data_IF_309739307343
#
_entry.id   IF_309739307343
#
_cell.length_a   1.000
_cell.length_b   1.000
_cell.length_c   1.000
_cell.angle_alpha   90.00
_cell.angle_beta   90.00
_cell.angle_gamma   90.00
#
_symmetry.space_group_name_H-M   'P 1'
#
loop_
_entity.id
_entity.type
_entity.pdbx_description
1 polymer ?
#
# COMPACT_ATOMS: atom_id res chain seq x y z
N UNK A 1 23.26 16.20 -24.30
CA UNK A 1 23.87 15.11 -24.65
C UNK A 1 22.66 14.65 -25.56
N UNK A 2 23.10 14.88 -27.15
CA UNK A 2 22.70 14.49 -27.94
C UNK A 2 22.70 12.67 -28.39
N UNK A 3 21.66 12.46 -28.73
CA UNK A 3 21.73 10.90 -29.07
C UNK A 3 20.04 10.24 -29.61
N UNK A 4 20.25 10.51 -30.64
CA UNK A 4 19.70 9.24 -32.08
C UNK A 4 18.27 9.45 -32.10
N UNK A 5 17.83 10.48 -33.15
CA UNK A 5 16.71 10.19 -33.74
C UNK A 5 17.36 10.07 -35.57
N UNK A 6 17.92 8.93 -35.90
CA UNK A 6 18.00 8.32 -37.27
C UNK A 6 16.93 8.19 -38.20
N UNK A 7 15.40 7.59 -37.45
CA UNK A 7 14.46 6.75 -38.50
C UNK A 7 13.69 7.62 -39.08
N UNK A 8 13.17 8.73 -38.35
CA UNK A 8 12.19 9.93 -39.12
C UNK A 8 12.75 10.49 -40.32
N UNK A 9 14.74 11.04 -40.26
CA UNK A 9 14.96 11.11 -41.05
C UNK A 9 14.72 10.40 -42.73
N UNK A 10 14.65 9.08 -42.56
CA UNK A 10 14.51 8.31 -43.63
C UNK A 10 13.23 7.92 -44.61
N UNK A 11 12.31 8.18 -43.71
CA UNK A 11 10.54 7.88 -44.33
C UNK A 11 10.58 9.24 -45.33
N UNK A 12 10.73 10.57 -44.80
CA UNK A 12 10.22 11.38 -45.65
C UNK A 12 11.74 12.01 -47.27
N UNK A 13 12.19 10.79 -47.60
CA UNK A 13 13.39 10.57 -48.42
C UNK A 13 12.55 9.66 -49.78
N UNK A 14 11.79 8.96 -48.86
CA UNK A 14 10.92 7.72 -50.14
C UNK A 14 9.53 8.07 -50.44
N UNK A 15 9.10 9.42 -50.11
CA UNK A 15 7.70 10.09 -50.39
C UNK A 15 6.99 10.53 -51.31
N UNK A 16 8.51 10.86 -52.16
CA UNK A 16 8.51 11.44 -53.49
C UNK A 16 8.23 10.45 -55.03
N UNK A 17 7.32 9.27 -54.37
CA UNK A 17 6.98 8.58 -55.96
C UNK A 17 5.27 9.42 -55.91
N UNK A 18 5.37 9.25 -56.79
CA UNK A 18 3.95 9.76 -57.65
C UNK A 18 3.02 8.86 -57.08
N UNK A 19 1.45 9.91 -57.28
CA UNK A 19 0.26 9.50 -56.32
C UNK A 19 0.21 7.79 -57.41
N UNK A 20 -0.66 7.19 -57.10
CA UNK A 20 -1.46 5.96 -57.75
C UNK A 20 -1.39 5.84 -59.04
N UNK A 21 -2.31 7.04 -59.53
CA UNK A 21 -2.67 7.32 -60.57
C UNK A 21 -1.70 8.07 -61.54
N UNK A 22 -0.37 8.71 -60.93
CA UNK A 22 0.83 8.81 -62.57
C UNK A 22 1.82 7.39 -62.63
N UNK A 23 1.61 6.64 -61.29
CA UNK A 23 2.00 5.00 -61.50
C UNK A 23 1.16 4.21 -62.71
N UNK A 24 -0.35 4.02 -62.70
CA UNK A 24 -0.81 4.15 -63.82
C UNK A 24 -0.65 4.64 -64.53
N UNK A 25 -0.94 5.48 -65.06
CA UNK A 25 -0.65 6.63 -66.20
C UNK A 25 0.87 6.06 -67.09
N UNK A 26 1.89 5.94 -66.03
CA UNK A 26 3.09 5.50 -66.96
C UNK A 26 3.33 4.03 -67.18
N UNK A 27 2.87 3.04 -66.59
CA UNK A 27 2.38 1.95 -66.79
C UNK A 27 1.90 2.30 -68.46
N UNK A 28 0.52 2.64 -68.83
CA UNK A 28 -0.18 2.65 -69.65
C UNK A 28 0.71 3.34 -70.59
N UNK A 29 1.20 4.38 -70.64
CA UNK A 29 2.13 4.98 -71.78
C UNK A 29 3.48 4.38 -71.58
N UNK A 30 3.95 3.30 -71.05
CA UNK A 30 4.85 1.94 -71.58
C UNK A 30 4.56 1.01 -72.27
N UNK A 31 3.61 0.68 -71.80
CA UNK A 31 3.00 -0.52 -72.43
C UNK A 31 2.47 0.19 -73.75
N UNK A 32 1.54 1.49 -74.15
CA UNK A 32 1.74 1.89 -75.32
C UNK A 32 2.51 2.07 -76.64
N UNK A 33 3.57 2.47 -75.43
CA UNK A 33 4.63 2.72 -76.48
C UNK A 33 5.67 1.87 -77.27
N UNK A 34 5.43 0.31 -76.00
CA UNK A 34 6.14 -0.72 -76.29
C UNK A 34 5.03 -1.63 -77.39
N UNK A 35 3.85 -1.17 -77.60
CA UNK A 35 2.76 -2.65 -78.22
C UNK A 35 3.22 -1.26 -79.84
N UNK A 36 3.20 -0.12 -79.67
CA UNK A 36 3.04 0.94 -81.86
C UNK A 36 4.78 0.30 -81.75
N UNK A 37 6.03 0.33 -81.09
CA UNK A 37 7.17 -0.06 -81.60
C UNK A 37 6.48 -1.75 -81.89
N UNK A 38 6.13 -2.42 -81.29
CA UNK A 38 6.36 -3.82 -81.69
C UNK A 38 5.45 -3.80 -83.00
N UNK A 39 4.55 -3.21 -83.10
CA UNK A 39 3.36 -4.01 -84.33
C UNK A 39 4.52 -3.12 -85.57
N UNK A 40 4.91 -1.67 -85.39
CA UNK A 40 5.35 -1.42 -86.08
C UNK A 40 6.70 -2.01 -87.09
N UNK A 41 7.78 -2.01 -85.90
CA UNK A 41 8.69 -2.97 -86.46
C UNK A 41 8.41 -4.49 -86.58
N UNK A 42 7.87 -5.28 -86.12
CA UNK A 42 7.34 -6.70 -86.95
C UNK A 42 6.43 -6.21 -87.77
N UNK A 43 5.75 -5.66 -88.43
CA UNK A 43 5.60 -5.63 -89.30
C UNK A 43 6.26 -5.71 -90.91
N UNK A 44 7.07 -4.35 -90.30
CA UNK A 44 8.07 -4.38 -91.50
C UNK A 44 9.29 -5.40 -91.53
N UNK A 45 9.39 -6.07 -90.56
CA UNK A 45 10.30 -7.15 -90.37
C UNK A 45 9.59 -8.62 -91.10
N UNK A 46 7.96 -8.40 -91.01
CA UNK A 46 7.14 -9.44 -91.85
C UNK A 46 7.29 -9.54 -93.14
N UNK A 47 6.87 -8.08 -93.94
CA UNK A 47 6.89 -7.61 -95.13
C UNK A 47 8.51 -7.91 -95.90
N UNK A 48 9.54 -7.92 -95.01
CA UNK A 48 11.13 -8.63 -95.41
C UNK A 48 11.18 -9.73 -95.78
N UNK A 49 10.57 -10.74 -95.21
CA UNK A 49 10.40 -11.80 -94.46
C UNK A 49 10.21 -12.79 -95.12
N UNK A 50 8.48 -12.82 -95.72
CA UNK A 50 7.61 -13.49 -96.36
C UNK A 50 6.68 -12.55 -97.07
N UNK A 51 7.64 -12.33 -98.70
CA UNK A 51 6.91 -11.96 -99.79
C UNK A 51 5.45 -12.38 -100.64
N UNK A 52 4.97 -13.33 -100.14
CA UNK A 52 4.20 -14.01 -100.68
C UNK A 52 2.66 -13.72 -99.50
N UNK A 53 1.44 -12.85 -100.37
CA UNK A 53 0.52 -12.41 -99.47
C UNK A 53 -0.45 -13.33 -98.25
N UNK A 54 -0.27 -14.44 -99.06
CA UNK A 54 -0.94 -15.48 -98.23
C UNK A 54 -0.09 -16.32 -96.91
N UNK A 55 1.33 -15.98 -96.83
CA UNK A 55 2.21 -16.46 -96.15
C UNK A 55 2.02 -15.21 -94.79
N UNK A 56 1.77 -13.63 -95.44
CA UNK A 56 1.90 -12.63 -94.96
C UNK A 56 0.84 -12.84 -93.64
N UNK A 57 -0.12 -12.70 -94.53
CA UNK A 57 -1.58 -12.74 -93.78
C UNK A 57 -1.55 -14.17 -92.24
N UNK A 58 -1.15 -15.05 -92.33
CA UNK A 58 -1.05 -16.15 -91.72
C UNK A 58 -0.07 -15.40 -90.44
N UNK A 59 0.99 -15.00 -90.90
CA UNK A 59 2.07 -14.60 -89.81
C UNK A 59 1.64 -13.11 -88.90
N UNK A 60 0.76 -12.34 -89.57
CA UNK A 60 0.04 -11.34 -88.94
C UNK A 60 -0.59 -12.11 -87.66
N UNK A 61 -1.09 -12.75 -88.20
CA UNK A 61 -2.80 -13.41 -87.06
C UNK A 61 -1.97 -13.57 -85.85
N UNK A 62 -1.16 -15.19 -86.49
CA UNK A 62 0.07 -15.69 -85.26
C UNK A 62 0.83 -14.65 -84.29
N UNK A 63 1.39 -13.70 -84.81
CA UNK A 63 2.00 -12.40 -84.21
C UNK A 63 1.13 -11.52 -83.23
N UNK A 64 -0.28 -11.56 -83.83
CA UNK A 64 -1.12 -10.65 -82.88
C UNK A 64 -1.61 -11.76 -81.77
N UNK A 65 -1.78 -13.10 -82.10
CA UNK A 65 -2.00 -14.07 -80.99
C UNK A 65 -0.78 -14.06 -79.65
N UNK A 66 0.62 -14.11 -80.39
CA UNK A 66 1.60 -13.97 -79.42
C UNK A 66 1.79 -12.80 -78.58
N UNK A 67 1.47 -11.40 -79.45
CA UNK A 67 1.66 -10.21 -78.43
C UNK A 67 0.19 -9.88 -77.63
N UNK A 68 -0.39 -10.71 -77.70
CA UNK A 68 -1.38 -11.00 -76.34
C UNK A 68 -1.43 -11.71 -75.81
N UNK A 69 -0.88 -12.32 -75.92
CA UNK A 69 -0.29 -14.10 -74.92
C UNK A 69 0.73 -13.48 -74.12
N UNK A 70 1.45 -12.83 -74.68
CA UNK A 70 3.25 -11.48 -73.75
C UNK A 70 2.46 -10.84 -72.76
N UNK A 71 1.40 -9.80 -73.51
CA UNK A 71 1.59 -9.19 -72.49
C UNK A 71 -0.02 -8.79 -71.15
N UNK A 72 -0.66 -10.03 -72.28
CA UNK A 72 -1.50 -10.89 -70.69
C UNK A 72 -0.86 -11.16 -69.87
N UNK A 73 -0.34 -12.36 -70.28
CA UNK A 73 0.87 -12.65 -68.97
C UNK A 73 1.82 -12.03 -67.74
N UNK A 74 2.61 -11.02 -68.88
CA UNK A 74 2.95 -9.81 -67.98
C UNK A 74 2.22 -9.23 -67.41
N UNK A 75 0.84 -8.74 -67.66
CA UNK A 75 -0.01 -7.94 -66.70
C UNK A 75 -0.62 -8.64 -65.55
N UNK A 76 -1.03 -9.90 -66.17
CA UNK A 76 -1.29 -10.95 -65.19
C UNK A 76 -0.31 -11.45 -63.81
N UNK A 77 0.89 -11.63 -64.04
CA UNK A 77 2.13 -11.62 -62.99
C UNK A 77 2.33 -10.10 -62.29
N UNK A 78 2.16 -8.82 -62.91
CA UNK A 78 2.05 -7.51 -62.44
C UNK A 78 0.95 -7.64 -61.18
N UNK A 79 -0.36 -7.67 -61.77
CA UNK A 79 -1.81 -7.52 -61.21
C UNK A 79 -1.44 -8.53 -59.72
N UNK A 80 -0.92 -9.95 -60.26
CA UNK A 80 -1.06 -10.77 -58.79
C UNK A 80 0.26 -10.51 -57.98
N UNK A 81 1.78 -10.38 -57.95
CA UNK A 81 1.90 -9.56 -57.47
C UNK A 81 2.11 -8.57 -56.06
N UNK A 82 0.92 -7.38 -57.11
CA UNK A 82 0.76 -6.30 -56.56
C UNK A 82 -0.73 -6.62 -55.47
N UNK A 83 -1.59 -7.95 -55.50
CA UNK A 83 -3.00 -8.03 -55.03
C UNK A 83 -2.14 -8.56 -53.76
N UNK A 84 -0.60 -9.80 -54.30
CA UNK A 84 -0.28 -10.10 -52.83
C UNK A 84 0.13 -9.48 -52.10
N UNK A 85 1.23 -8.43 -52.68
CA UNK A 85 1.67 -7.54 -51.67
C UNK A 85 0.54 -6.74 -51.02
N UNK A 86 -0.65 -6.45 -51.34
CA UNK A 86 -1.33 -5.37 -50.89
C UNK A 86 -2.19 -6.64 -49.62
N UNK A 87 -2.69 -7.62 -50.03
CA UNK A 87 -2.66 -8.80 -48.40
C UNK A 87 -2.05 -8.69 -47.60
N UNK A 88 -0.43 -8.94 -47.86
CA UNK A 88 0.36 -9.48 -46.98
C UNK A 88 0.36 -8.22 -46.11
N UNK A 89 0.33 -6.79 -46.55
CA UNK A 89 0.20 -5.62 -45.84
C UNK A 89 -0.68 -5.31 -44.95
N UNK A 90 -2.18 -5.74 -45.34
CA UNK A 90 -3.31 -5.91 -44.61
C UNK A 90 -3.19 -6.65 -43.43
N UNK A 91 -3.05 -8.14 -43.59
CA UNK A 91 -2.90 -8.92 -42.84
C UNK A 91 -1.87 -8.15 -41.54
N UNK A 92 -1.08 -6.93 -42.01
CA UNK A 92 0.15 -6.92 -41.52
C UNK A 92 -0.05 -5.85 -40.11
N UNK A 93 -0.81 -5.19 -40.92
CA UNK A 93 -1.79 -4.38 -40.47
C UNK A 93 -2.37 -4.69 -39.30
N UNK A 94 -3.39 -5.53 -39.83
CA UNK A 94 -4.66 -6.47 -38.88
C UNK A 94 -3.98 -7.02 -37.32
N UNK A 95 -3.04 -7.58 -37.78
CA UNK A 95 -2.05 -8.26 -36.66
C UNK A 95 -1.45 -7.48 -35.45
N UNK A 96 -1.22 -6.44 -36.17
CA UNK A 96 -0.60 -5.24 -35.06
C UNK A 96 -1.69 -4.77 -34.72
N UNK A 97 -2.85 -4.17 -35.48
CA UNK A 97 -3.85 -3.79 -34.66
C UNK A 97 -4.51 -4.65 -33.56
N UNK A 98 -4.40 -6.05 -33.70
CA UNK A 98 -5.00 -7.18 -32.72
C UNK A 98 -4.01 -6.87 -31.52
N UNK A 99 -2.62 -7.42 -31.96
CA UNK A 99 -2.07 -7.25 -30.91
C UNK A 99 -1.55 -6.08 -29.45
N UNK A 100 -2.09 -4.97 -30.55
CA UNK A 100 -2.12 -3.72 -29.49
C UNK A 100 -3.08 -4.04 -28.43
N UNK A 101 -4.35 -4.02 -29.25
CA UNK A 101 -5.45 -4.13 -28.15
C UNK A 101 -5.31 -5.49 -27.45
N UNK A 102 -4.82 -6.59 -27.42
CA UNK A 102 -4.58 -7.58 -26.88
C UNK A 102 -4.13 -6.82 -25.63
N UNK A 103 -2.53 -6.42 -26.15
CA UNK A 103 -2.07 -5.34 -24.79
C UNK A 103 -2.48 -4.33 -24.00
N UNK A 104 -3.67 -3.92 -24.84
CA UNK A 104 -4.16 -2.90 -23.89
C UNK A 104 -5.04 -3.40 -23.29
N UNK A 105 -6.25 -4.05 -23.76
CA UNK A 105 -6.46 -4.72 -22.77
C UNK A 105 -6.58 -5.97 -21.63
N UNK A 106 -5.19 -6.67 -21.42
CA UNK A 106 -4.17 -6.84 -20.62
C UNK A 106 -4.00 -6.25 -19.50
N UNK A 107 -3.09 -4.92 -20.15
CA UNK A 107 -2.82 -4.03 -19.04
C UNK A 107 -3.72 -3.63 -17.93
N UNK A 108 -5.28 -3.46 -18.79
CA UNK A 108 -6.68 -2.74 -18.18
C UNK A 108 -6.93 -4.00 -17.31
N UNK A 109 -6.90 -5.18 -17.63
CA UNK A 109 -7.10 -6.48 -16.97
C UNK A 109 -6.33 -6.52 -15.31
N UNK A 110 -4.86 -6.32 -16.18
CA UNK A 110 -4.21 -6.19 -14.72
C UNK A 110 -4.29 -5.00 -13.77
N UNK A 111 -4.66 -3.49 -14.21
CA UNK A 111 -5.14 -2.63 -13.17
C UNK A 111 -6.36 -2.68 -12.53
N UNK A 112 -7.31 -3.61 -13.07
CA UNK A 112 -8.73 -3.47 -12.69
C UNK A 112 -8.55 -4.17 -11.60
N UNK A 113 -7.48 -5.33 -11.15
CA UNK A 113 -7.26 -6.38 -10.40
C UNK A 113 -6.42 -6.25 -9.54
N UNK A 114 -6.05 -5.27 -9.07
CA UNK A 114 -5.19 -4.11 -8.01
C UNK A 114 -5.63 -4.20 -7.22
N UNK A 115 -5.92 -4.30 -5.65
CA UNK A 115 -6.29 -4.10 -4.65
C UNK A 115 -6.38 -2.36 -4.39
N UNK A 116 -6.04 -2.02 -5.11
CA UNK A 116 -6.55 -0.18 -5.48
C UNK A 116 -6.77 0.02 -6.55
N UNK A 117 -6.11 1.49 -6.93
CA UNK A 117 -5.94 2.33 -8.32
C UNK A 117 -4.58 2.51 -8.92
N UNK A 118 -4.74 2.50 -10.35
CA UNK A 118 -3.91 3.13 -10.93
C UNK A 118 -4.16 4.61 -11.00
N UNK A 119 -3.55 5.53 -11.00
CA UNK A 119 -3.80 6.91 -11.40
C UNK A 119 -2.90 7.79 -12.50
N UNK A 120 -3.02 9.00 -13.04
CA UNK A 120 -1.88 10.21 -13.51
C UNK A 120 -3.00 11.03 -13.31
N UNK A 121 -2.16 12.04 -12.65
CA UNK A 121 -2.53 13.74 -12.57
C UNK A 121 -1.53 14.45 -12.65
N UNK A 122 -2.29 16.03 -13.03
CA UNK A 122 -1.70 16.94 -12.60
C UNK A 122 -1.04 17.11 -11.45
N UNK A 123 0.36 17.74 -11.93
CA UNK A 123 1.17 18.11 -10.11
C UNK A 123 0.33 19.41 -9.87
N UNK A 124 -0.67 19.43 -9.28
CA UNK A 124 -1.26 21.26 -9.21
C UNK A 124 -1.85 20.71 -7.47
N UNK A 125 -2.36 21.92 -6.76
CA UNK A 125 -3.19 21.93 -5.55
C UNK A 125 -4.04 21.18 -5.28
N UNK A 126 -4.39 20.40 -6.26
CA UNK A 126 -6.22 19.92 -6.54
C UNK A 126 -5.65 18.81 -6.63
N UNK A 127 -4.58 17.75 -6.89
CA UNK A 127 -4.40 16.54 -7.58
C UNK A 127 -5.34 16.13 -8.49
N UNK A 128 -5.40 17.16 -9.64
CA UNK A 128 -6.29 16.76 -10.52
C UNK A 128 -6.35 15.54 -11.41
N UNK A 129 -6.94 14.48 -11.23
CA UNK A 129 -6.86 13.18 -12.31
C UNK A 129 -7.24 13.83 -13.44
N UNK A 130 -6.20 12.99 -14.26
CA UNK A 130 -6.10 12.66 -15.64
C UNK A 130 -7.26 11.30 -16.06
N UNK A 131 -6.16 10.77 -15.41
CA UNK A 131 -6.80 9.18 -15.21
C UNK A 131 -6.58 7.98 -13.65
N UNK A 132 -7.83 7.74 -13.74
CA UNK A 132 -7.96 6.84 -13.18
C UNK A 132 -8.36 5.33 -13.22
N UNK A 133 -7.75 3.87 -12.90
CA UNK A 133 -8.57 2.65 -13.33
C UNK A 133 -9.69 2.49 -12.81
N UNK A 134 -10.51 1.39 -12.86
CA UNK A 134 -11.75 1.16 -12.27
C UNK A 134 -11.52 0.59 -10.98
N UNK A 135 -10.35 0.82 -10.44
CA UNK A 135 -10.37 0.23 -9.19
C UNK A 135 -10.82 1.78 -7.75
N UNK A 136 -10.63 2.86 -8.86
CA UNK A 136 -11.12 4.00 -8.16
C UNK A 136 -12.16 3.82 -7.12
N UNK A 137 -13.93 3.27 -8.11
CA UNK A 137 -15.03 3.39 -7.67
C UNK A 137 -14.70 2.19 -6.16
N UNK A 138 -13.65 1.09 -5.98
CA UNK A 138 -13.54 0.43 -4.56
C UNK A 138 -12.92 1.79 -3.81
N UNK A 139 -11.83 1.98 -4.30
CA UNK A 139 -10.90 2.70 -2.87
C UNK A 139 -11.93 3.96 -2.32
N UNK A 140 -12.20 4.79 -3.07
CA UNK A 140 -12.83 6.23 -3.36
C UNK A 140 -14.65 5.84 -2.77
N UNK A 141 -14.74 5.49 -3.35
CA UNK A 141 -16.41 5.34 -3.46
C UNK A 141 -17.10 5.75 -4.81
N UNK A 142 -16.16 7.12 -5.40
CA UNK A 142 -16.84 7.83 -6.44
C UNK A 142 -16.01 7.04 -7.81
N UNK A 143 -17.29 6.66 -8.92
CA UNK A 143 -16.73 6.46 -9.97
C UNK A 143 -15.78 7.12 -10.92
N UNK A 144 -14.69 6.54 -11.66
CA UNK A 144 -13.53 7.48 -12.54
C UNK A 144 -14.21 8.88 -12.87
N UNK A 145 -15.50 8.83 -13.47
CA UNK A 145 -15.58 9.74 -14.30
C UNK A 145 -16.31 11.46 -13.32
N UNK A 146 -16.50 10.70 -12.06
CA UNK A 146 -16.35 11.85 -11.33
C UNK A 146 -15.04 12.67 -10.54
N UNK A 147 -13.96 11.64 -10.46
CA UNK A 147 -12.74 12.50 -10.16
C UNK A 147 -12.04 13.20 -11.20
N UNK A 148 -12.16 12.37 -12.77
CA UNK A 148 -10.98 12.66 -13.88
C UNK A 148 -11.88 14.65 -14.07
N UNK A 149 -10.69 15.22 -14.02
CA UNK A 149 -10.97 17.01 -14.07
C UNK A 149 -11.89 17.48 -13.23
N UNK A 150 -11.46 17.10 -11.50
CA UNK A 150 -12.45 17.01 -10.45
C UNK A 150 -13.72 17.90 -11.19
N UNK A 151 -14.45 17.31 -11.60
CA UNK A 151 -15.54 17.06 -12.62
C UNK A 151 -16.96 17.39 -11.01
N UNK A 152 -16.99 16.32 -10.07
CA UNK A 152 -17.44 16.67 -9.08
C UNK A 152 -17.20 16.70 -7.57
N UNK A 153 -15.55 16.02 -7.56
CA UNK A 153 -14.60 16.40 -6.34
C UNK A 153 -13.00 16.22 -6.83
N UNK A 154 -12.22 16.83 -6.52
CA UNK A 154 -10.94 17.01 -6.51
C UNK A 154 -10.27 15.68 -5.32
N UNK A 155 -9.23 15.51 -6.15
CA UNK A 155 -8.57 14.15 -4.78
C UNK A 155 -8.02 14.48 -3.36
N UNK A 156 -7.45 15.90 -3.65
CA UNK A 156 -7.48 16.39 -2.68
C UNK A 156 -8.31 17.18 -1.82
N UNK A 157 -9.30 16.99 -2.31
CA UNK A 157 -10.98 17.40 -0.87
C UNK A 157 -11.11 16.24 0.13
N UNK A 158 -10.18 15.16 -0.63
CA UNK A 158 -10.61 13.33 -0.10
C UNK A 158 -9.66 13.31 0.76
N UNK A 159 -8.65 14.51 1.36
CA UNK A 159 -7.54 14.47 2.28
C UNK A 159 -7.81 14.95 3.24
N UNK A 160 -7.54 14.89 4.70
CA UNK A 160 -7.83 15.87 5.49
C UNK A 160 -6.48 16.94 5.25
N UNK A 161 -6.71 17.99 5.93
CA UNK A 161 -5.70 19.05 5.92
C UNK A 161 -4.63 18.86 6.33
N UNK A 162 -4.33 18.40 7.50
CA UNK A 162 -2.76 18.49 7.80
C UNK A 162 -2.13 17.33 7.02
N UNK A 163 -2.78 16.08 6.54
CA UNK A 163 -2.18 14.88 5.34
C UNK A 163 -1.67 15.94 4.13
N UNK A 164 -2.69 16.67 3.77
CA UNK A 164 -2.97 17.17 2.60
C UNK A 164 -1.49 17.86 2.31
N UNK A 165 -0.86 18.83 3.34
CA UNK A 165 0.50 19.46 3.35
C UNK A 165 1.14 18.75 3.74
N UNK A 166 1.38 17.76 4.18
CA UNK A 166 2.63 16.75 4.32
C UNK A 166 2.61 15.84 3.42
N UNK A 167 1.92 15.42 2.41
CA UNK A 167 2.11 14.64 1.67
C UNK A 167 2.37 15.38 0.47
N UNK A 168 1.97 16.64 0.12
CA UNK A 168 2.15 17.68 -0.82
C UNK A 168 3.94 18.32 -0.49
N UNK A 169 4.41 18.44 0.80
CA UNK A 169 5.60 18.67 0.88
C UNK A 169 6.70 17.29 0.19
N UNK A 170 6.33 16.49 1.00
CA UNK A 170 6.97 14.52 0.62
C UNK A 170 6.89 14.87 -0.63
N UNK A 171 5.73 14.80 -1.60
CA UNK A 171 5.87 15.07 -3.56
C UNK A 171 6.60 15.92 -4.00
N UNK A 172 6.77 16.97 -3.04
CA UNK A 172 7.63 18.16 -3.87
C UNK A 172 9.15 18.13 -3.96
N UNK A 173 9.59 17.17 -2.62
CA UNK A 173 10.85 17.04 -2.47
C UNK A 173 11.48 15.79 -3.31
N UNK A 174 10.60 14.77 -3.46
CA UNK A 174 10.98 13.72 -4.67
C UNK A 174 10.73 14.21 -5.90
N UNK A 175 9.77 15.24 -6.38
CA UNK A 175 9.90 15.82 -7.84
C UNK A 175 10.91 16.64 -8.09
N UNK A 176 11.31 17.76 -7.00
CA UNK A 176 12.95 17.96 -6.76
C UNK A 176 13.79 17.02 -7.31
N UNK A 177 14.00 16.20 -6.28
CA UNK A 177 15.27 15.08 -6.88
C UNK A 177 15.00 14.08 -8.31
N UNK A 178 14.06 14.23 -8.93
CA UNK A 178 13.60 13.11 -9.94
C UNK A 178 13.13 12.16 -9.29
N UNK A 179 12.64 11.50 -7.83
CA UNK A 179 12.95 10.21 -7.25
C UNK A 179 11.00 9.82 -7.31
N UNK A 180 11.22 8.76 -6.75
CA UNK A 180 9.81 7.72 -6.83
C UNK A 180 9.37 8.56 -5.24
N UNK A 181 8.25 8.70 -5.36
CA UNK A 181 7.92 9.08 -3.59
C UNK A 181 7.01 8.14 -3.20
N UNK A 182 7.05 7.49 -2.15
CA UNK A 182 6.02 6.60 -1.41
C UNK A 182 5.35 7.14 0.24
N UNK A 183 4.36 7.33 0.27
CA UNK A 183 3.30 8.02 0.78
C UNK A 183 2.58 7.28 1.70
N UNK A 184 2.17 7.09 2.91
CA UNK A 184 0.74 6.98 3.68
C UNK A 184 -0.02 7.74 4.58
N UNK A 185 -1.24 7.82 3.80
CA UNK A 185 -2.37 8.77 4.23
C UNK A 185 -3.77 8.64 4.61
N UNK A 186 -4.92 9.49 4.88
CA UNK A 186 -5.83 8.77 5.27
C UNK A 186 -6.65 9.92 4.21
N UNK A 187 -8.28 9.14 3.35
CA UNK A 187 -8.44 9.53 2.81
C UNK A 187 -10.44 8.90 3.08
N UNK A 188 -10.95 9.96 2.72
CA UNK A 188 -12.54 10.46 3.19
C UNK A 188 -13.29 9.79 2.13
N UNK A 189 -13.70 8.09 2.20
CA UNK A 189 -14.23 7.57 1.08
C UNK A 189 -15.76 8.77 0.61
N UNK A 190 -16.77 8.48 -0.18
CA UNK A 190 -17.83 9.09 -0.63
C UNK A 190 -19.22 8.55 0.07
N UNK A 191 -19.35 7.68 1.14
CA UNK A 191 -20.33 6.98 1.63
C UNK A 191 -19.44 7.54 3.33
N UNK A 192 -18.46 8.97 3.39
CA UNK A 192 -17.86 9.08 4.96
C UNK A 192 -16.82 8.25 5.94
N UNK A 193 -16.86 7.16 5.33
CA UNK A 193 -15.42 6.16 6.11
C UNK A 193 -14.19 6.66 5.68
N UNK A 194 -13.31 6.43 6.42
CA UNK A 194 -12.13 7.19 6.38
C UNK A 194 -11.28 5.83 5.94
N UNK A 195 -10.66 5.91 5.14
CA UNK A 195 -9.39 4.82 5.17
C UNK A 195 -7.59 4.94 4.91
N UNK A 196 -7.24 4.15 5.32
CA UNK A 196 -5.83 4.41 5.18
C UNK A 196 -5.14 4.25 3.74
N UNK A 197 -4.70 5.03 2.99
CA UNK A 197 -3.84 4.86 1.97
C UNK A 197 -2.51 4.63 1.83
N UNK A 198 -1.93 3.31 1.03
CA UNK A 198 -0.41 3.75 0.69
C UNK A 198 0.04 4.10 -0.70
N UNK A 199 0.12 5.01 -1.33
CA UNK A 199 -0.02 5.89 -2.50
C UNK A 199 2.05 5.57 -2.84
N UNK A 200 2.14 5.16 -4.28
CA UNK A 200 3.65 5.51 -4.50
C UNK A 200 3.57 5.53 -6.25
N UNK A 201 4.29 7.07 -6.30
CA UNK A 201 4.10 7.76 -7.38
C UNK A 201 5.18 8.07 -8.24
N UNK A 202 5.75 8.37 -9.23
CA UNK A 202 6.62 9.36 -9.72
C UNK A 202 6.53 10.29 -10.75
N UNK A 203 6.99 11.35 -10.94
CA UNK A 203 6.69 12.20 -11.64
C UNK A 203 7.25 11.58 -13.48
N UNK A 204 6.40 12.53 -14.21
CA UNK A 204 6.49 11.99 -15.54
C UNK A 204 5.97 13.42 -16.32
N UNK A 205 6.90 13.91 -17.32
CA UNK A 205 6.81 14.63 -18.14
C UNK A 205 6.25 14.27 -18.85
N UNK A 206 4.83 15.21 -19.63
CA UNK A 206 4.25 14.77 -21.01
C UNK A 206 4.73 15.53 -22.11
N UNK A 207 4.65 15.25 -23.12
CA UNK A 207 5.04 16.00 -24.80
C UNK A 207 4.53 17.20 -24.77
N UNK A 208 3.50 17.70 -24.25
CA UNK A 208 3.60 19.42 -24.10
C UNK A 208 4.58 20.16 -22.71
N UNK A 209 5.52 19.43 -22.27
CA UNK A 209 6.06 19.73 -21.22
C UNK A 209 5.05 20.15 -20.21
N UNK A 210 4.41 19.64 -19.98
CA UNK A 210 3.71 19.42 -18.51
C UNK A 210 3.95 18.72 -17.18
N UNK A 211 4.19 18.78 -15.98
CA UNK A 211 4.66 17.80 -15.00
C UNK A 211 3.12 16.94 -14.53
N UNK A 212 3.50 15.86 -14.87
CA UNK A 212 2.39 14.65 -14.24
C UNK A 212 2.84 13.88 -13.36
N UNK A 213 2.08 13.13 -12.68
CA UNK A 213 2.24 12.17 -11.76
C UNK A 213 1.51 11.35 -11.87
N UNK A 214 2.44 9.87 -12.06
CA UNK A 214 1.97 8.52 -12.03
C UNK A 214 2.06 7.75 -10.92
N UNK A 215 1.22 6.95 -10.70
CA UNK A 215 1.46 6.18 -9.64
C UNK A 215 0.02 5.02 -9.45
N UNK A 216 0.32 4.64 -7.78
CA UNK A 216 -0.82 3.25 -7.54
C UNK A 216 -0.70 3.75 -6.42
N UNK A 217 -2.19 3.80 -6.26
CA UNK A 217 -2.94 3.92 -4.31
C UNK A 217 -3.15 2.37 -3.84
N UNK A 218 -2.84 2.20 -2.22
CA UNK A 218 -3.57 0.54 -2.05
C UNK A 218 -4.42 0.50 -0.63
N UNK A 219 -5.47 0.49 -0.81
CA UNK A 219 -6.10 0.21 0.78
C UNK A 219 -5.04 -0.42 1.43
N UNK A 220 -4.40 0.31 2.48
CA UNK A 220 -4.10 -0.53 3.46
C UNK A 220 -4.66 -0.18 4.86
N UNK A 221 -5.97 -0.33 5.35
CA UNK A 221 -6.44 0.33 6.42
C UNK A 221 -6.27 -1.60 7.15
N UNK A 222 -7.16 -2.25 6.28
CA UNK A 222 -7.21 -4.24 7.28
C UNK A 222 -4.96 -4.26 7.81
N UNK A 223 -4.23 -3.90 6.99
CA UNK A 223 -2.62 -4.02 7.38
C UNK A 223 -2.84 -2.82 8.65
N UNK A 224 -3.06 -1.52 8.48
CA UNK A 224 -3.08 -0.76 9.91
C UNK A 224 -3.41 -0.98 11.23
N UNK A 225 -4.84 -1.84 11.02
CA UNK A 225 -5.76 -2.21 12.01
C UNK A 225 -4.83 -3.42 12.55
N UNK A 226 -4.24 -4.59 11.61
CA UNK A 226 -3.65 -5.31 12.31
C UNK A 226 -2.58 -5.13 13.00
N UNK A 227 -1.01 -4.01 12.25
CA UNK A 227 -0.34 -3.63 13.01
C UNK A 227 -0.15 -3.29 14.17
N UNK A 228 -1.49 -2.39 14.48
CA UNK A 228 -2.18 -2.04 15.89
C UNK A 228 -2.55 -3.11 16.88
N UNK A 229 -3.17 -3.87 16.45
CA UNK A 229 -3.89 -5.25 17.11
C UNK A 229 -2.42 -6.12 17.78
N UNK A 230 -1.40 -6.17 16.83
CA UNK A 230 -0.55 -6.93 17.04
C UNK A 230 0.36 -6.24 17.72
N UNK A 231 0.52 -5.00 17.73
CA UNK A 231 1.00 -3.82 19.16
C UNK A 231 0.56 -4.22 20.29
N UNK A 232 -0.58 -4.01 20.34
CA UNK A 232 -1.77 -4.10 21.67
C UNK A 232 -1.26 -5.73 22.25
N UNK A 233 -1.43 -6.64 21.27
CA UNK A 233 -1.19 -7.83 21.50
C UNK A 233 -0.05 -7.79 22.18
N UNK A 234 1.11 -7.55 21.70
CA UNK A 234 2.73 -7.37 22.33
C UNK A 234 3.15 -6.46 23.71
N UNK A 235 1.85 -5.40 23.55
CA UNK A 235 2.14 -4.63 24.57
C UNK A 235 0.89 -4.84 26.05
N UNK A 236 0.51 -5.16 25.43
CA UNK A 236 -0.90 -5.03 26.81
C UNK A 236 -1.95 -6.62 27.24
N UNK A 237 -2.25 -6.68 28.15
CA UNK A 237 -3.32 -8.08 28.31
C UNK A 237 -5.12 -7.42 27.99
N UNK A 238 -5.12 -8.56 27.25
CA UNK A 238 -6.38 -8.34 26.77
C UNK A 238 -7.78 -8.41 27.65
N UNK A 239 -7.41 -8.80 28.85
CA UNK A 239 -8.50 -8.49 29.52
C UNK A 239 -8.63 -7.40 30.08
N UNK A 240 -7.65 -7.15 30.57
CA UNK A 240 -7.53 -5.92 31.63
C UNK A 240 -7.23 -4.67 30.51
N UNK A 241 -6.87 -4.77 29.49
CA UNK A 241 -6.17 -3.36 29.00
C UNK A 241 -4.84 -2.72 29.78
N UNK A 242 -4.26 -3.26 30.56
CA UNK A 242 -2.98 -2.91 31.27
C UNK A 242 -1.90 -3.62 30.16
N UNK A 243 -0.66 -3.20 31.05
CA UNK A 243 0.34 -3.68 30.44
C UNK A 243 0.35 -4.92 30.62
N UNK A 244 1.52 -5.89 29.94
CA UNK A 244 1.37 -6.98 29.79
C UNK A 244 2.97 -7.45 30.27
N UNK A 245 3.07 -8.56 31.01
CA UNK A 245 4.42 -9.12 31.40
C UNK A 245 5.44 -8.55 30.83
N UNK A 246 5.55 -9.09 29.80
CA UNK A 246 6.57 -8.86 28.66
C UNK A 246 7.07 -6.94 28.81
N UNK A 247 5.93 -6.13 28.67
CA UNK A 247 6.02 -4.44 28.09
C UNK A 247 6.53 -4.28 29.62
N UNK A 248 5.51 -4.68 30.96
CA UNK A 248 6.27 -4.43 31.84
C UNK A 248 7.61 -4.92 32.42
N UNK A 249 8.20 -5.73 32.09
CA UNK A 249 10.04 -5.95 32.05
C UNK A 249 10.43 -4.94 31.48
N UNK A 250 10.39 -4.63 30.30
CA UNK A 250 10.93 -3.39 29.41
C UNK A 250 10.60 -2.13 30.40
N UNK A 251 9.70 -1.46 30.88
CA UNK A 251 9.37 -0.43 31.44
C UNK A 251 10.47 -0.80 32.99
N UNK A 252 10.50 -1.10 33.89
CA UNK A 252 11.23 -1.73 34.42
C UNK A 252 12.66 -1.59 34.67
N UNK A 253 13.33 -1.84 33.49
CA UNK A 253 14.83 -1.87 33.10
C UNK A 253 14.87 -0.66 32.30
N UNK A 254 13.97 -0.37 31.89
CA UNK A 254 14.44 1.30 31.21
C UNK A 254 14.06 2.66 32.18
N UNK A 255 13.44 2.50 33.63
CA UNK A 255 13.18 2.85 34.71
C UNK A 255 14.63 3.03 35.75
N UNK A 256 14.84 1.65 35.74
CA UNK A 256 15.88 1.48 36.74
C UNK A 256 17.33 1.94 36.21
N UNK A 257 17.79 2.36 34.80
CA UNK A 257 18.53 2.42 34.51
C UNK A 257 18.76 4.19 34.60
N UNK A 258 17.41 4.49 33.74
CA UNK A 258 17.04 5.84 34.15
C UNK A 258 17.65 6.60 35.85
N UNK A 259 16.55 5.65 36.77
CA UNK A 259 16.64 6.08 38.02
C UNK A 259 18.42 5.84 38.81
N UNK A 260 19.25 4.80 37.88
CA UNK A 260 20.53 4.49 38.57
C UNK A 260 21.44 5.74 37.87
N UNK A 261 21.39 6.31 36.39
CA UNK A 261 22.08 7.94 36.07
C UNK A 261 21.58 9.14 36.50
N UNK A 262 20.46 8.94 36.94
CA UNK A 262 20.11 10.09 37.96
C UNK A 262 19.89 10.52 39.21
N UNK A 263 20.41 9.07 39.53
CA UNK A 263 20.81 9.15 41.24
C UNK A 263 19.17 9.15 41.99
N UNK A 264 17.97 8.75 41.09
CA UNK A 264 16.72 8.92 42.12
C UNK A 264 16.31 7.78 42.48
N UNK A 265 15.45 7.78 43.36
CA UNK A 265 15.08 6.28 43.96
C UNK A 265 13.75 5.73 43.23
N UNK A 266 13.04 4.97 42.95
CA UNK A 266 12.51 4.30 42.43
C UNK A 266 11.41 3.54 42.82
N UNK A 267 9.86 2.67 43.25
CA UNK A 267 9.55 1.98 44.24
C UNK A 267 8.78 1.31 43.41
N UNK A 268 8.69 0.12 43.65
CA UNK A 268 7.97 -0.78 42.90
C UNK A 268 6.86 -1.76 43.73
N UNK A 269 5.20 -1.83 43.59
CA UNK A 269 4.34 -2.56 44.15
C UNK A 269 3.51 -3.97 43.50
N UNK A 270 4.62 -4.97 44.48
CA UNK A 270 3.30 -6.03 43.59
C UNK A 270 1.80 -6.47 44.56
N UNK A 271 1.03 -6.42 43.94
CA UNK A 271 -0.20 -6.91 43.85
C UNK A 271 -0.62 -8.12 43.72
N UNK A 272 -1.32 -8.51 44.58
CA UNK A 272 -2.77 -9.61 44.51
C UNK A 272 -3.91 -9.22 45.44
N UNK A 273 -4.63 -9.95 44.14
CA UNK A 273 -6.53 -10.14 45.06
C UNK A 273 -6.26 -10.63 45.94
N UNK A 274 -7.09 -10.64 47.18
CA UNK A 274 -7.43 -11.19 48.29
C UNK A 274 -8.61 -12.56 47.78
N UNK A 275 -8.39 -13.86 47.88
CA UNK A 275 -9.82 -14.26 48.17
C UNK A 275 -10.10 -14.64 46.63
N UNK A 276 -9.14 -14.52 45.40
CA UNK A 276 -9.77 -14.45 44.33
C UNK A 276 -10.09 -15.74 43.71
N UNK A 277 -9.66 -16.61 44.37
CA UNK A 277 -10.25 -18.00 43.81
C UNK A 277 -11.31 -18.47 44.27
N UNK A 278 -11.86 -18.22 45.38
CA UNK A 278 -12.89 -18.11 46.22
C UNK A 278 -14.29 -17.39 45.21
N UNK A 279 -14.11 -16.11 44.66
CA UNK A 279 -14.86 -15.14 43.94
C UNK A 279 -15.39 -16.42 42.38
N UNK A 280 -14.23 -16.67 41.77
CA UNK A 280 -14.16 -17.76 40.99
C UNK A 280 -15.05 -18.64 40.68
N UNK A 281 -15.08 -19.35 42.43
CA UNK A 281 -15.43 -20.66 42.45
C UNK A 281 -16.96 -20.69 42.84
N UNK A 282 -17.24 -19.42 43.62
CA UNK A 282 -18.65 -19.25 44.01
C UNK A 282 -19.57 -18.44 42.72
N UNK A 283 -18.84 -17.65 41.82
CA UNK A 283 -19.42 -16.64 41.23
C UNK A 283 -19.58 -17.32 39.45
N UNK A 284 -18.28 -17.90 39.02
CA UNK A 284 -17.72 -18.39 38.37
C UNK A 284 -16.71 -17.08 37.59
N UNK A 285 -15.84 -17.63 36.47
CA UNK A 285 -14.60 -17.23 35.94
C UNK A 285 -15.13 -15.66 34.94
N UNK A 286 -16.38 -15.68 34.59
CA UNK A 286 -16.67 -14.05 34.04
C UNK A 286 -16.92 -13.37 35.01
N UNK A 287 -17.15 -13.34 36.48
CA UNK A 287 -17.30 -12.71 37.66
C UNK A 287 -16.21 -12.53 38.02
N UNK A 288 -14.53 -13.15 37.65
CA UNK A 288 -13.71 -13.00 38.71
C UNK A 288 -12.99 -11.81 37.30
N UNK A 289 -13.47 -12.01 36.13
CA UNK A 289 -13.21 -11.19 34.88
C UNK A 289 -13.91 -9.70 35.44
N UNK A 290 -14.87 -9.91 36.04
CA UNK A 290 -15.22 -8.52 36.20
C UNK A 290 -15.08 -7.85 36.98
N UNK A 291 -14.27 -8.81 37.91
CA UNK A 291 -13.99 -8.48 39.54
C UNK A 291 -12.31 -7.48 39.31
N UNK A 292 -11.48 -8.46 38.02
CA UNK A 292 -10.14 -8.03 37.70
C UNK A 292 -10.32 -6.35 36.93
N UNK A 293 -11.31 -6.68 35.94
CA UNK A 293 -11.47 -4.89 34.62
C UNK A 293 -11.56 -4.11 36.05
N UNK A 294 -12.78 -4.06 37.02
CA UNK A 294 -13.49 -3.04 37.49
C UNK A 294 -12.22 -2.56 38.89
N UNK A 295 -11.45 -3.48 39.56
CA UNK A 295 -10.09 -3.37 40.45
C UNK A 295 -9.10 -2.69 39.81
N UNK A 296 -8.86 -2.83 38.62
CA UNK A 296 -7.67 -2.65 37.75
C UNK A 296 -7.51 -1.41 36.85
N UNK A 297 -9.20 -1.06 36.67
CA UNK A 297 -9.38 0.55 36.35
C UNK A 297 -9.19 1.28 37.69
N UNK A 298 -9.63 1.16 38.72
CA UNK A 298 -9.71 1.82 40.20
C UNK A 298 -8.00 2.11 40.38
N UNK A 299 -7.23 1.40 40.39
CA UNK A 299 -5.70 1.24 40.41
C UNK A 299 -5.03 2.16 39.34
N UNK A 300 -5.61 1.88 38.39
CA UNK A 300 -5.31 3.09 36.81
C UNK A 300 -5.32 4.05 36.95
N UNK A 301 -6.70 4.67 37.23
CA UNK A 301 -7.05 5.91 37.89
C UNK A 301 -6.73 6.66 39.08
N UNK A 302 -5.94 6.04 39.82
CA UNK A 302 -5.38 6.37 41.71
C UNK A 302 -4.20 6.25 41.37
N UNK A 303 -2.87 6.37 40.21
CA UNK A 303 -1.71 6.23 39.93
C UNK A 303 -1.35 7.84 39.01
N UNK A 304 -0.33 8.31 38.82
CA UNK A 304 -0.11 9.34 38.10
C UNK A 304 0.00 9.15 36.77
N UNK A 305 0.09 9.91 35.91
CA UNK A 305 0.06 9.51 34.28
C UNK A 305 1.70 8.95 33.77
N UNK A 306 2.53 9.05 34.90
CA UNK A 306 4.29 8.68 34.72
C UNK A 306 4.20 7.53 35.23
N UNK A 307 3.10 6.69 36.24
CA UNK A 307 3.29 5.64 36.80
C UNK A 307 3.07 4.68 35.56
N UNK A 308 3.36 3.31 35.99
CA UNK A 308 2.94 2.17 35.18
C UNK A 308 2.54 1.56 35.72
N UNK A 309 1.13 1.03 35.35
CA UNK A 309 0.24 -0.30 36.09
C UNK A 309 0.22 -1.35 34.97
N UNK A 310 0.88 -2.54 35.28
CA UNK A 310 0.84 -3.96 34.96
C UNK A 310 0.38 -5.03 35.00
N UNK A 311 -0.32 -5.95 34.72
CA UNK A 311 -0.85 -7.39 34.79
C UNK A 311 0.42 -8.24 34.68
N UNK A 312 0.90 -9.23 35.63
CA UNK A 312 1.55 -10.06 35.59
C UNK A 312 1.18 -11.54 35.58
N UNK A 313 0.25 -11.65 35.64
CA UNK A 313 -0.41 -13.40 35.42
C UNK A 313 -1.62 -13.24 36.25
N UNK A 314 -2.89 -13.89 35.69
CA UNK A 314 -3.92 -14.52 36.28
C UNK A 314 -4.46 -13.05 37.58
N UNK A 315 -4.21 -12.80 39.04
CA UNK A 315 -4.55 -11.76 39.81
C UNK A 315 -3.38 -11.15 40.06
N UNK A 316 -2.24 -11.34 39.84
CA UNK A 316 -1.17 -10.40 40.11
C UNK A 316 -0.99 -9.18 39.00
N UNK A 317 -0.99 -8.08 40.11
CA UNK A 317 -0.85 -7.19 39.35
C UNK A 317 0.96 -6.26 39.77
N UNK A 318 1.23 -5.30 38.87
CA UNK A 318 2.36 -4.46 39.49
C UNK A 318 2.17 -3.16 38.84
N UNK A 319 3.04 -2.59 39.66
CA UNK A 319 3.34 -1.31 39.34
C UNK A 319 4.55 -0.09 39.81
N UNK A 320 5.21 0.55 38.29
CA UNK A 320 6.18 0.85 38.46
C UNK A 320 6.09 2.69 39.06
N UNK A 321 6.32 2.88 40.01
CA UNK A 321 6.44 4.26 40.42
C UNK A 321 7.52 4.87 40.78
N UNK A 322 7.87 5.92 39.13
CA UNK A 322 9.22 6.86 39.12
C UNK A 322 9.13 7.64 40.32
N UNK A 323 10.31 7.90 40.70
CA UNK A 323 10.90 8.80 41.26
C UNK A 323 10.44 9.35 43.05
N UNK A 324 10.02 7.86 43.55
CA UNK A 324 9.58 7.76 45.05
C UNK A 324 10.30 7.10 45.84
N UNK A 325 10.28 7.79 47.14
CA UNK A 325 10.91 7.52 48.17
C UNK A 325 10.46 6.19 48.59
N UNK A 326 10.37 5.31 49.84
CA UNK A 326 10.16 4.08 50.90
C UNK A 326 8.53 5.15 50.95
N UNK A 327 8.77 6.50 51.56
CA UNK A 327 7.49 6.97 52.42
C UNK A 327 6.32 7.30 51.65
N UNK A 328 6.73 7.69 50.49
CA UNK A 328 5.84 8.10 49.84
C UNK A 328 5.25 6.61 48.90
N UNK A 329 5.92 5.79 48.65
CA UNK A 329 5.51 4.44 47.85
C UNK A 329 4.64 3.76 48.80
N UNK A 330 4.64 3.65 50.45
CA UNK A 330 4.08 3.35 51.09
C UNK A 330 2.62 3.98 51.52
N UNK A 331 2.52 5.34 51.46
CA UNK A 331 1.78 6.31 51.16
C UNK A 331 0.30 5.90 49.98
N UNK A 332 1.62 5.71 48.93
CA UNK A 332 0.36 5.42 47.36
C UNK A 332 0.23 3.94 47.59
N UNK A 333 0.82 2.77 48.20
CA UNK A 333 0.28 1.64 48.27
C UNK A 333 -0.88 1.63 49.39
N UNK A 334 -1.18 2.14 50.23
CA UNK A 334 -1.78 2.01 51.40
C UNK A 334 -3.28 3.22 50.70
N UNK A 335 -3.39 4.15 49.84
CA UNK A 335 -3.84 4.79 49.24
C UNK A 335 -5.05 3.52 48.31
N UNK A 336 -4.11 2.98 47.80
CA UNK A 336 -4.51 1.95 46.48
C UNK A 336 -5.15 0.83 47.36
N UNK A 337 -4.94 0.29 48.05
CA UNK A 337 -5.39 -0.79 49.26
C UNK A 337 -7.00 -0.04 49.58
N UNK A 338 -6.84 0.86 50.39
CA UNK A 338 -8.09 1.63 50.53
C UNK A 338 -9.31 2.05 49.82
N UNK A 339 -8.36 2.45 48.28
CA UNK A 339 -9.56 2.65 47.31
C UNK A 339 -10.45 1.60 46.75
N UNK A 340 -9.64 0.14 47.08
CA UNK A 340 -9.93 -1.20 46.41
C UNK A 340 -11.29 -1.69 47.13
N UNK A 341 -10.69 -1.60 48.88
CA UNK A 341 -11.78 -2.01 49.99
C UNK A 341 -13.02 -1.20 49.95
N UNK A 342 -12.66 -0.04 50.07
CA UNK A 342 -14.35 0.90 49.91
C UNK A 342 -15.38 0.47 49.13
N UNK A 343 -14.85 0.23 48.05
CA UNK A 343 -15.76 0.13 46.87
C UNK A 343 -15.92 -1.70 46.46
N UNK A 344 -17.09 -2.12 47.04
CA UNK A 344 -17.36 -3.72 46.13
C UNK A 344 -17.72 -3.24 44.75
N UNK A 345 -17.37 -4.69 43.96
CA UNK A 345 -17.32 -4.61 42.47
C UNK A 345 -19.24 -5.24 42.61
N UNK A 346 -19.93 -4.59 41.92
CA UNK A 346 -21.11 -4.87 41.48
C UNK A 346 -21.01 -5.94 40.21
N UNK A 347 -21.85 -6.93 40.34
CA UNK A 347 -21.90 -7.64 39.47
C UNK A 347 -23.11 -7.85 38.17
N UNK A 348 -22.86 -8.78 37.37
CA UNK A 348 -24.12 -8.73 36.30
C UNK A 348 -25.65 -9.00 36.98
N UNK A 349 -25.61 -9.88 38.04
CA UNK A 349 -26.24 -10.63 38.71
C UNK A 349 -26.92 -9.46 39.86
N UNK A 350 -26.63 -8.04 39.65
CA UNK A 350 -27.10 -7.58 41.00
C UNK A 350 -26.02 -7.45 42.38
N UNK A 351 -25.38 -8.41 42.82
CA UNK A 351 -25.05 -8.78 43.65
C UNK A 351 -23.39 -7.67 43.78
N UNK A 352 -23.05 -7.04 45.46
CA UNK A 352 -21.74 -6.53 45.40
C UNK A 352 -20.76 -7.42 46.01
N UNK A 353 -19.74 -7.72 45.49
CA UNK A 353 -18.23 -8.24 45.89
C UNK A 353 -17.71 -7.71 46.39
N UNK A 354 -17.20 -8.18 47.51
CA UNK A 354 -15.84 -7.11 48.44
C UNK A 354 -14.99 -7.25 47.78
N UNK A 355 -13.94 -6.53 47.43
CA UNK A 355 -12.80 -7.09 47.29
C UNK A 355 -11.59 -6.70 48.13
N UNK A 356 -10.56 -7.42 48.71
CA UNK A 356 -9.55 -6.47 48.71
C UNK A 356 -8.16 -7.05 48.38
N UNK A 357 -7.10 -6.33 48.54
CA UNK A 357 -5.53 -6.52 47.65
C UNK A 357 -4.63 -6.49 49.33
N UNK A 358 -3.71 -7.65 49.01
CA UNK A 358 -2.52 -7.73 49.42
C UNK A 358 -1.02 -7.21 48.89
N UNK A 359 -0.81 -6.47 49.22
CA UNK A 359 0.66 -5.43 48.64
C UNK A 359 2.03 -5.42 49.32
N UNK A 360 2.82 -5.62 48.01
CA UNK A 360 4.24 -5.73 48.93
C UNK A 360 4.95 -4.50 47.70
N UNK A 361 5.63 -3.98 48.65
CA UNK A 361 6.37 -2.44 47.63
C UNK A 361 8.18 -2.40 48.37
N UNK A 362 9.03 -2.78 47.19
CA UNK A 362 10.20 -2.31 47.23
C UNK A 362 10.44 -1.45 46.43
N UNK A 363 11.72 -0.96 46.98
CA UNK A 363 12.26 0.77 46.28
C UNK A 363 13.72 0.46 45.78
N UNK A 364 14.09 0.57 45.20
CA UNK A 364 15.71 1.04 44.44
C UNK A 364 16.02 2.43 44.80
N UNK A 365 17.66 2.69 45.69
CA UNK A 365 18.33 1.13 45.57
C UNK A 365 18.01 0.37 47.11
N UNK A 366 17.45 0.52 47.94
CA UNK A 366 17.29 -0.05 49.63
C UNK A 366 16.71 -1.24 49.43
N UNK A 367 16.05 -2.07 47.91
CA UNK A 367 15.72 -3.55 47.92
C UNK A 367 15.81 -4.33 46.91
N UNK A 368 16.92 -3.55 46.28
CA UNK A 368 17.75 -4.51 45.08
C UNK A 368 18.55 -3.16 43.97
N UNK A 369 18.94 -3.50 43.13
CA UNK A 369 20.09 -3.32 42.02
C UNK A 369 19.35 -3.22 40.63
N UNK A 370 19.02 -4.44 40.82
CA UNK A 370 18.50 -5.40 39.21
C UNK A 370 16.80 -5.47 38.95
N UNK A 371 16.08 -5.15 37.97
CA UNK A 371 14.71 -5.45 38.22
C UNK A 371 14.54 -7.01 38.85
N UNK A 372 14.82 -8.15 38.68
CA UNK A 372 14.53 -9.13 39.19
C UNK A 372 14.88 -9.29 40.58
N UNK A 373 15.85 -8.30 41.39
CA UNK A 373 16.02 -8.33 42.93
C UNK A 373 14.81 -7.65 43.24
N UNK A 374 14.20 -6.63 43.10
CA UNK A 374 13.38 -5.71 42.49
C UNK A 374 12.17 -6.56 42.82
N UNK A 375 11.62 -7.15 41.96
CA UNK A 375 10.60 -8.02 41.75
C UNK A 375 10.78 -9.17 42.70
N UNK A 376 11.55 -9.89 43.18
CA UNK A 376 11.64 -10.94 43.73
C UNK A 376 11.25 -10.25 45.72
N UNK A 377 12.02 -9.11 46.02
CA UNK A 377 11.93 -8.22 46.79
C UNK A 377 9.99 -8.02 47.25
N UNK A 378 9.73 -7.39 45.99
CA UNK A 378 8.18 -6.79 46.19
C UNK A 378 7.43 -8.57 46.42
N UNK A 379 8.07 -9.20 45.66
CA UNK A 379 6.70 -10.47 45.79
C UNK A 379 6.67 -10.97 46.93
N UNK A 380 8.04 -10.98 47.52
CA UNK A 380 8.07 -11.69 48.74
C UNK A 380 7.73 -10.59 50.29
N UNK A 381 7.20 -9.37 49.86
CA UNK A 381 6.73 -8.65 50.55
C UNK A 381 5.15 -8.53 50.56
N UNK A 382 4.84 -8.87 49.22
CA UNK A 382 2.88 -9.14 48.63
C UNK A 382 2.84 -10.67 49.98
N UNK A 383 3.80 -11.46 49.72
CA UNK A 383 3.32 -13.02 49.75
C UNK A 383 3.37 -12.51 51.48
N UNK A 384 4.11 -11.68 52.38
CA UNK A 384 3.93 -11.45 53.84
C UNK A 384 2.52 -10.40 54.25
N UNK A 385 2.35 -9.86 53.23
CA UNK A 385 0.81 -9.38 53.38
C UNK A 385 -0.21 -10.41 53.58
N UNK A 386 0.05 -11.09 52.94
CA UNK A 386 -0.80 -12.42 52.83
C UNK A 386 -1.19 -13.17 54.08
N UNK A 387 0.45 -13.49 54.79
CA UNK A 387 -0.15 -13.90 55.67
C UNK A 387 0.07 -13.74 56.73
N UNK A 388 0.01 -12.17 57.08
CA UNK A 388 -0.16 -11.09 58.34
C UNK A 388 -1.35 -10.79 58.19
N UNK A 389 -2.81 -11.86 57.52
CA UNK A 389 -4.40 -11.75 57.66
C UNK A 389 -4.36 -10.55 56.31
N UNK A 390 -3.87 -10.16 55.04
CA UNK A 390 -4.05 -9.91 54.10
C UNK A 390 -5.04 -8.50 54.35
N UNK A 391 -5.48 -7.91 52.98
CA UNK A 391 -5.57 -6.30 52.99
C UNK A 391 -4.90 -5.41 53.50
N UNK A 392 -3.84 -5.42 53.50
CA UNK A 392 -2.43 -4.72 54.15
C UNK A 392 -1.56 -4.89 53.11
N UNK A 393 -0.45 -3.96 53.68
CA UNK A 393 0.72 -3.36 52.58
C UNK A 393 1.74 -3.32 53.30
N UNK A 394 3.06 -4.20 52.64
CA UNK A 394 4.40 -4.89 53.57
C UNK A 394 5.37 -4.56 52.51
N UNK A 395 6.74 -4.55 53.55
CA UNK A 395 7.84 -4.00 52.66
C UNK A 395 8.53 -5.43 53.03
N UNK A 396 10.23 -5.64 52.07
CA UNK A 396 10.84 -6.45 52.57
C UNK A 396 10.93 -6.33 54.13
N UNK A 397 11.66 -7.28 54.90
CA UNK A 397 12.74 -7.17 55.39
C UNK A 397 13.66 -6.67 55.95
N UNK A 398 14.42 -5.54 56.59
CA UNK A 398 15.56 -4.91 56.35
C UNK A 398 16.86 -6.08 56.27
N UNK A 399 18.00 -6.44 55.62
CA UNK A 399 18.81 -7.83 55.23
C UNK A 399 19.28 -7.78 56.38
N UNK A 400 19.36 -8.11 57.96
CA UNK A 400 19.93 -8.32 58.35
C UNK A 400 21.70 -8.06 57.71
N UNK A 401 22.40 -6.76 58.44
CA UNK A 401 23.69 -7.22 58.05
C UNK A 401 24.66 -8.29 58.22
N UNK A 402 24.69 -8.79 56.68
CA UNK A 402 25.41 -10.27 56.91
C UNK A 402 26.73 -10.08 58.06
N UNK A 403 26.88 -10.18 58.60
CA UNK A 403 28.18 -9.83 59.95
C UNK A 403 29.17 -10.74 59.33
#
# INVERSE_FOLDING_TARGET
MESNRPDEVRLNHLGKFSSPLVRALWAVLVYLVIGLLWITFSDRLAELWFPDPGALSQVQTWKGFLFVMVTGTALFLVLYRQLTKDRALLSLQYSQRQALRQRERQLTVLMDNLPGMAYRCLYDPYWTMLFVSGGCARLTGYQPEELINNKVVSFGDLMDRDDAERVANEVAEAVQQGEAFSVEYAVTRKDGREICVWERGCMVEAADGRILLEGIMLDISDRKALEIELEQLATTDPLTGLLNRPEFGRILEEELERSERYHRSMALLWIDFDHFKEVNDSWGHAAGDKVLCSVTRRLEESVRSVDSVARFGGEEMVIVLPELGVAEALETAERLRKRVREQPVMLDSGHDVPVTISVGVAVYPDHGHTAAELCAAADRAMYRAKTQGRDCVAMPEDAEPVS
#
